data_IF_837425553348
#
_entry.id   IF_837425553348
#
_cell.length_a   1.000
_cell.length_b   1.000
_cell.length_c   1.000
_cell.angle_alpha   90.00
_cell.angle_beta   90.00
_cell.angle_gamma   90.00
#
_symmetry.space_group_name_H-M   'P 1'
#
loop_
_entity.id
_entity.type
_entity.pdbx_description
1 polymer ?
#
# COMPACT_ATOMS: atom_id res chain seq x y z
N UNK A 1 -78.16 -35.15 36.58
CA UNK A 1 -76.82 -35.75 36.86
C UNK A 1 -75.94 -36.28 35.05
N UNK A 2 -75.58 -35.28 34.84
CA UNK A 2 -75.27 -35.45 33.58
C UNK A 2 -73.90 -36.73 33.35
N UNK A 3 -74.53 -37.53 32.66
CA UNK A 3 -73.96 -39.07 32.14
C UNK A 3 -72.90 -38.49 31.22
N UNK A 4 -71.99 -38.03 30.84
CA UNK A 4 -70.97 -37.84 29.63
C UNK A 4 -71.03 -39.46 29.34
N UNK A 5 -71.48 -39.34 27.75
CA UNK A 5 -71.24 -40.71 26.72
C UNK A 5 -70.25 -40.86 26.40
N UNK A 6 -69.93 -42.14 25.97
CA UNK A 6 -68.60 -42.88 25.86
C UNK A 6 -68.06 -42.04 24.88
N UNK A 7 -68.70 -42.01 24.19
CA UNK A 7 -67.78 -40.92 22.86
C UNK A 7 -67.12 -40.09 22.78
N UNK A 8 -67.82 -38.94 24.31
CA UNK A 8 -67.36 -37.88 24.65
C UNK A 8 -66.13 -37.63 25.19
N UNK A 9 -66.05 -39.18 25.93
CA UNK A 9 -64.72 -39.30 26.93
C UNK A 9 -63.98 -39.80 25.95
N UNK A 10 -64.27 -40.42 24.92
CA UNK A 10 -63.35 -40.94 23.88
C UNK A 10 -62.34 -40.14 23.20
N UNK A 11 -62.95 -38.64 22.63
CA UNK A 11 -62.57 -37.32 21.87
C UNK A 11 -62.04 -37.17 22.80
N UNK A 12 -62.58 -36.78 24.23
CA UNK A 12 -61.28 -36.01 25.21
C UNK A 12 -60.07 -36.66 25.74
N UNK A 13 -60.39 -38.22 25.41
CA UNK A 13 -59.10 -39.07 26.11
C UNK A 13 -58.16 -38.93 24.59
N UNK A 14 -58.94 -38.71 23.20
CA UNK A 14 -57.86 -38.84 22.31
C UNK A 14 -56.95 -37.66 22.26
N UNK A 15 -57.93 -36.29 22.04
CA UNK A 15 -56.86 -35.08 22.16
C UNK A 15 -56.34 -35.00 23.59
N UNK A 16 -56.52 -35.79 24.49
CA UNK A 16 -55.36 -35.67 25.69
C UNK A 16 -54.84 -36.67 25.58
N UNK A 17 -54.54 -37.65 24.40
CA UNK A 17 -53.20 -38.36 24.03
C UNK A 17 -52.45 -38.09 22.64
N UNK A 18 -52.97 -36.75 22.61
CA UNK A 18 -51.62 -35.98 21.49
C UNK A 18 -51.24 -35.12 22.33
N UNK A 19 -51.18 -34.81 23.25
CA UNK A 19 -50.40 -34.46 24.70
C UNK A 19 -49.02 -34.70 24.93
N UNK A 20 -48.83 -35.98 24.40
CA UNK A 20 -47.36 -36.24 24.34
C UNK A 20 -46.19 -36.04 23.38
N UNK A 21 -46.85 -34.96 22.36
CA UNK A 21 -45.61 -35.06 21.24
C UNK A 21 -46.42 -32.70 21.60
N UNK A 22 -47.32 -32.63 22.06
CA UNK A 22 -47.71 -31.25 22.67
C UNK A 22 -46.71 -31.14 23.54
N UNK A 23 -46.61 -31.92 24.83
CA UNK A 23 -45.52 -31.65 26.20
C UNK A 23 -43.95 -31.88 25.70
N UNK A 24 -43.72 -32.80 24.42
CA UNK A 24 -42.58 -32.84 24.17
C UNK A 24 -42.28 -31.72 23.26
N UNK A 25 -42.64 -31.04 22.63
CA UNK A 25 -42.49 -30.03 22.22
C UNK A 25 -42.50 -28.54 23.02
N UNK A 26 -43.67 -28.45 23.99
CA UNK A 26 -43.39 -27.04 24.97
C UNK A 26 -42.26 -27.32 25.66
N UNK A 27 -42.10 -28.09 26.17
CA UNK A 27 -40.31 -28.11 27.11
C UNK A 27 -39.53 -28.73 25.99
N UNK A 28 -38.82 -28.88 25.26
CA UNK A 28 -38.18 -28.99 24.47
C UNK A 28 -37.58 -28.22 23.07
N UNK A 29 -38.85 -27.65 22.84
CA UNK A 29 -38.03 -26.50 22.06
C UNK A 29 -37.96 -25.15 22.36
N UNK A 30 -38.31 -24.86 23.93
CA UNK A 30 -37.02 -23.40 24.39
C UNK A 30 -35.48 -24.02 24.65
N UNK A 31 -35.48 -25.48 24.59
CA UNK A 31 -33.94 -25.75 24.53
C UNK A 31 -33.50 -26.02 23.58
N UNK A 32 -34.18 -26.32 22.50
CA UNK A 32 -33.76 -26.30 20.86
C UNK A 32 -33.59 -25.18 20.76
N UNK A 33 -34.48 -23.62 21.01
CA UNK A 33 -34.23 -22.67 20.34
C UNK A 33 -33.20 -21.85 20.86
N UNK A 34 -32.74 -22.15 22.41
CA UNK A 34 -31.42 -21.60 23.09
C UNK A 34 -30.21 -22.12 22.38
N UNK A 35 -30.51 -23.71 21.95
CA UNK A 35 -29.10 -24.45 21.60
C UNK A 35 -29.17 -23.87 19.84
N UNK A 36 -29.70 -23.34 19.07
CA UNK A 36 -30.26 -23.02 17.97
C UNK A 36 -29.25 -21.48 17.86
N UNK A 37 -30.35 -20.27 18.99
CA UNK A 37 -29.39 -19.46 19.35
C UNK A 37 -28.07 -19.41 19.29
N UNK A 38 -27.38 -20.02 20.39
CA UNK A 38 -26.13 -19.97 20.63
C UNK A 38 -25.15 -20.66 19.40
N UNK A 39 -26.16 -21.60 18.97
CA UNK A 39 -25.04 -22.24 17.02
C UNK A 39 -24.88 -20.91 16.31
N UNK A 40 -26.00 -20.03 15.94
CA UNK A 40 -26.34 -19.03 15.41
C UNK A 40 -25.38 -17.66 15.66
N UNK A 41 -25.37 -17.67 16.89
CA UNK A 41 -24.10 -16.65 17.68
C UNK A 41 -22.87 -17.30 17.44
N UNK A 42 -22.41 -18.14 17.43
CA UNK A 42 -20.92 -18.92 17.17
C UNK A 42 -20.85 -19.14 15.45
N UNK A 43 -21.62 -18.98 14.78
CA UNK A 43 -20.93 -18.94 13.46
C UNK A 43 -21.36 -17.21 12.85
N UNK A 44 -22.14 -16.59 14.29
CA UNK A 44 -21.98 -15.17 13.48
C UNK A 44 -20.52 -14.49 14.07
N UNK A 45 -20.89 -14.56 15.34
CA UNK A 45 -19.40 -14.31 15.95
C UNK A 45 -18.21 -14.81 15.31
N UNK A 46 -17.64 -16.40 14.34
CA UNK A 46 -16.60 -16.34 14.02
C UNK A 46 -16.75 -15.74 12.16
N UNK A 47 -17.64 -15.85 12.14
CA UNK A 47 -17.53 -14.71 10.64
C UNK A 47 -17.35 -13.60 11.13
N UNK A 48 -17.76 -13.01 11.95
CA UNK A 48 -18.07 -11.35 12.32
C UNK A 48 -15.78 -11.53 13.07
N UNK A 49 -15.29 -12.14 13.69
CA UNK A 49 -14.11 -11.99 13.98
C UNK A 49 -12.71 -12.19 12.53
N UNK A 50 -13.50 -13.22 11.60
CA UNK A 50 -12.86 -13.09 10.58
C UNK A 50 -12.93 -11.96 9.82
N UNK A 51 -13.88 -11.52 9.50
CA UNK A 51 -14.46 -10.16 8.96
C UNK A 51 -13.56 -9.08 9.66
N UNK A 52 -13.53 -8.49 10.64
CA UNK A 52 -12.71 -7.48 11.36
C UNK A 52 -11.23 -7.55 11.13
N UNK A 53 -10.45 -9.17 11.29
CA UNK A 53 -9.28 -9.57 10.88
C UNK A 53 -8.86 -8.84 9.69
N UNK A 54 -9.40 -9.57 8.72
CA UNK A 54 -9.52 -9.17 7.47
C UNK A 54 -9.26 -7.71 7.20
N UNK A 55 -10.36 -6.47 7.80
CA UNK A 55 -10.38 -6.11 8.18
C UNK A 55 -9.21 -4.62 8.64
N UNK A 56 -8.93 -5.46 9.33
CA UNK A 56 -7.36 -4.84 10.20
C UNK A 56 -6.07 -4.93 9.31
N UNK A 57 -5.99 -6.37 8.54
CA UNK A 57 -5.10 -6.40 8.12
C UNK A 57 -4.81 -5.61 6.44
N UNK A 58 -5.81 -5.45 5.69
CA UNK A 58 -5.93 -4.17 4.92
C UNK A 58 -5.89 -2.91 5.29
N UNK A 59 -6.17 -2.49 6.51
CA UNK A 59 -5.68 -0.42 6.77
C UNK A 59 -4.40 -1.13 7.28
N UNK A 60 -3.66 -2.02 7.91
CA UNK A 60 -2.48 -2.26 8.01
C UNK A 60 -1.56 -2.28 6.29
N UNK A 61 -1.91 -3.02 5.33
CA UNK A 61 -1.46 -2.66 4.38
C UNK A 61 -1.45 -1.81 3.08
N UNK A 62 -2.45 -1.05 3.77
CA UNK A 62 -2.56 0.56 3.19
C UNK A 62 -2.04 1.38 3.60
N UNK A 63 -1.59 1.38 5.32
CA UNK A 63 -0.75 2.36 5.77
C UNK A 63 0.59 2.04 5.18
N UNK A 64 1.10 0.69 5.00
CA UNK A 64 2.28 0.24 4.57
C UNK A 64 2.35 0.83 2.97
N UNK A 65 1.77 0.69 2.06
CA UNK A 65 1.34 1.36 0.91
C UNK A 65 1.95 3.20 0.99
N UNK A 66 1.10 3.61 1.83
CA UNK A 66 1.13 4.93 2.13
C UNK A 66 2.85 5.25 2.48
N UNK A 67 3.20 4.46 3.54
CA UNK A 67 4.58 4.85 4.02
C UNK A 67 5.75 4.81 3.07
N UNK A 68 5.32 3.46 1.57
CA UNK A 68 6.00 3.57 0.61
C UNK A 68 6.55 4.26 -0.20
N UNK A 69 4.75 5.10 -0.33
CA UNK A 69 5.08 6.18 -1.56
C UNK A 69 5.75 7.89 -0.94
N UNK A 70 5.16 7.53 0.53
CA UNK A 70 6.05 8.56 0.76
C UNK A 70 7.42 8.65 0.97
N UNK A 71 8.11 7.41 1.15
CA UNK A 71 9.64 7.16 1.19
C UNK A 71 10.15 7.56 0.14
N UNK A 72 9.51 6.77 -1.18
CA UNK A 72 9.34 7.12 -2.51
C UNK A 72 9.99 8.18 -3.23
N UNK A 73 8.60 9.05 -2.52
CA UNK A 73 8.65 10.41 -2.83
C UNK A 73 9.45 11.86 -2.52
N UNK A 74 10.11 11.12 -1.25
CA UNK A 74 11.22 11.95 -0.71
C UNK A 74 12.27 12.06 -1.40
N UNK A 75 13.00 10.59 -2.20
CA UNK A 75 14.04 10.16 -2.48
C UNK A 75 13.90 10.53 -3.68
N UNK A 76 12.60 10.52 -4.51
CA UNK A 76 12.62 11.48 -5.96
C UNK A 76 12.47 12.66 -6.37
N UNK A 77 12.30 13.45 -5.01
CA UNK A 77 12.09 14.93 -5.05
C UNK A 77 13.86 15.39 -4.67
N UNK A 78 14.28 14.55 -3.95
CA UNK A 78 16.09 14.88 -3.62
C UNK A 78 16.49 14.73 -5.17
N UNK A 79 16.58 13.50 -5.68
CA UNK A 79 16.87 13.36 -6.41
C UNK A 79 17.05 14.39 -7.61
N UNK A 80 15.56 14.69 -8.00
CA UNK A 80 15.34 16.09 -8.86
C UNK A 80 15.60 17.31 -8.89
N UNK A 81 15.62 17.87 -7.25
CA UNK A 81 16.73 18.75 -6.53
C UNK A 81 18.25 18.64 -7.49
N UNK A 82 18.54 17.69 -6.90
CA UNK A 82 20.09 17.71 -7.15
C UNK A 82 20.61 17.41 -8.84
N UNK A 83 19.79 17.06 -9.40
CA UNK A 83 20.10 17.23 -10.64
C UNK A 83 19.86 18.91 -11.67
N UNK A 84 18.90 19.40 -10.93
CA UNK A 84 18.28 20.75 -11.20
C UNK A 84 19.56 21.52 -10.57
N UNK A 85 19.99 21.00 -9.55
CA UNK A 85 21.52 22.08 -8.93
C UNK A 85 22.55 21.92 -9.53
N UNK A 86 23.41 21.02 -10.31
CA UNK A 86 24.19 20.19 -11.15
C UNK A 86 24.09 21.28 -12.46
N UNK A 87 22.74 20.78 -12.80
CA UNK A 87 22.51 21.13 -14.38
C UNK A 87 22.65 23.41 -14.09
N UNK A 88 22.12 23.29 -13.11
CA UNK A 88 22.48 25.23 -13.03
C UNK A 88 24.14 25.34 -12.57
N UNK A 89 24.82 24.48 -11.74
CA UNK A 89 26.16 25.06 -11.81
C UNK A 89 26.64 24.70 -13.04
N UNK A 90 26.78 23.61 -14.08
CA UNK A 90 27.33 23.47 -15.48
C UNK A 90 26.96 24.82 -16.06
N UNK A 91 25.61 25.57 -16.45
CA UNK A 91 25.42 26.49 -16.75
C UNK A 91 26.44 27.90 -16.59
N UNK A 92 26.71 27.80 -15.09
CA UNK A 92 27.59 28.93 -14.44
C UNK A 92 28.99 28.77 -14.99
N UNK A 93 29.03 27.91 -14.91
CA UNK A 93 30.86 27.05 -15.34
C UNK A 93 30.90 27.35 -17.03
N UNK A 94 30.36 27.29 -17.46
CA UNK A 94 29.97 27.88 -19.29
C UNK A 94 29.97 29.51 -19.17
N UNK A 95 29.05 30.09 -18.41
CA UNK A 95 29.07 31.40 -18.38
C UNK A 95 30.13 32.01 -17.75
N UNK A 96 31.48 31.86 -16.74
CA UNK A 96 32.24 31.84 -16.71
C UNK A 96 32.15 32.36 -15.38
N UNK A 97 30.92 32.04 -14.72
CA UNK A 97 30.49 32.60 -13.55
C UNK A 97 30.75 31.59 -12.38
N UNK A 98 31.47 32.38 -11.18
CA UNK A 98 32.30 31.98 -9.98
C UNK A 98 30.85 31.34 -8.94
N UNK A 99 30.83 30.09 -8.51
CA UNK A 99 30.28 29.92 -7.79
C UNK A 99 29.81 30.70 -6.17
N UNK A 100 28.92 31.19 -6.07
CA UNK A 100 28.91 32.66 -4.68
C UNK A 100 28.89 31.09 -3.45
N UNK A 101 28.87 31.28 -2.57
CA UNK A 101 29.58 30.61 -1.31
C UNK A 101 28.06 29.91 -0.80
N UNK A 102 26.93 30.77 -1.07
CA UNK A 102 25.72 30.29 -0.98
C UNK A 102 24.77 29.28 -1.67
N UNK A 103 25.47 29.65 -3.32
CA UNK A 103 24.85 28.79 -4.25
C UNK A 103 25.52 27.05 -3.81
N UNK A 104 26.68 27.41 -3.87
CA UNK A 104 28.11 26.24 -3.36
C UNK A 104 27.48 25.40 -2.46
N UNK A 105 26.69 26.33 -1.07
CA UNK A 105 26.09 25.70 -0.22
C UNK A 105 25.30 24.64 -0.53
N UNK A 106 24.22 25.15 -1.18
CA UNK A 106 23.12 24.63 -1.52
C UNK A 106 23.15 23.24 -2.35
N UNK A 107 24.13 23.19 -3.66
CA UNK A 107 24.73 22.19 -4.19
C UNK A 107 24.88 21.32 -3.60
N UNK A 108 25.64 21.37 -2.03
CA UNK A 108 26.47 20.05 -1.18
C UNK A 108 25.15 19.78 -0.64
N UNK A 109 24.21 20.81 -0.17
CA UNK A 109 22.79 20.31 0.72
C UNK A 109 22.12 19.27 -0.30
N UNK A 110 22.00 19.48 -1.50
CA UNK A 110 21.03 18.66 -2.82
C UNK A 110 21.93 17.50 -2.74
N UNK A 111 23.01 17.56 -2.87
CA UNK A 111 24.04 16.14 -2.92
C UNK A 111 23.85 15.50 -1.69
N UNK A 112 24.09 16.08 -0.48
CA UNK A 112 23.45 15.69 0.87
C UNK A 112 22.35 14.82 1.59
N UNK A 113 21.19 15.39 0.41
CA UNK A 113 19.63 14.72 0.56
C UNK A 113 19.49 13.76 -0.12
N UNK A 114 20.23 13.42 -1.79
CA UNK A 114 20.12 12.20 -2.11
C UNK A 114 20.23 11.56 -1.05
N UNK A 115 22.05 11.44 -0.48
CA UNK A 115 22.57 10.38 0.04
C UNK A 115 22.02 9.94 1.40
N UNK A 116 21.27 10.69 2.32
CA UNK A 116 20.58 10.60 3.33
C UNK A 116 19.04 10.38 3.26
N UNK A 117 18.58 10.19 1.38
CA UNK A 117 17.29 9.71 1.24
C UNK A 117 17.53 8.18 0.77
N UNK A 118 18.91 7.18 0.29
CA UNK A 118 19.24 6.27 0.01
C UNK A 118 17.95 5.37 0.53
N UNK A 119 18.27 4.91 2.31
CA UNK A 119 17.65 4.54 2.48
C UNK A 119 15.74 4.09 2.94
N UNK A 120 15.32 5.18 2.34
CA UNK A 120 14.17 5.70 1.88
C UNK A 120 13.61 4.80 0.80
N UNK A 121 14.39 4.91 -0.34
CA UNK A 121 14.17 4.18 -2.07
C UNK A 121 14.55 2.43 -1.61
N UNK A 122 15.46 2.28 -0.42
CA UNK A 122 15.34 1.10 -0.17
C UNK A 122 14.25 0.06 0.48
N UNK A 123 13.52 0.97 1.32
CA UNK A 123 12.85 1.10 2.53
C UNK A 123 11.51 0.64 1.43
N UNK A 124 10.71 1.52 0.57
CA UNK A 124 10.35 1.49 -0.40
C UNK A 124 10.12 0.09 -1.05
N UNK A 125 11.20 0.09 -1.76
CA UNK A 125 11.24 -1.39 -2.41
C UNK A 125 10.90 -2.56 -1.31
N UNK A 126 11.41 -2.62 -0.18
CA UNK A 126 11.21 -3.48 0.50
C UNK A 126 9.29 -3.86 0.84
N UNK A 127 9.02 -2.56 1.68
CA UNK A 127 7.77 -2.69 1.97
C UNK A 127 6.71 -3.17 0.35
N UNK A 128 6.75 -2.66 -0.62
CA UNK A 128 6.51 -2.71 -2.05
C UNK A 128 6.36 -4.57 -2.13
N UNK A 129 7.60 -5.25 -2.15
CA UNK A 129 7.88 -6.68 -1.98
C UNK A 129 7.25 -7.33 -0.64
N UNK A 130 7.02 -6.78 0.59
CA UNK A 130 6.63 -7.27 1.91
C UNK A 130 4.55 -7.54 1.38
N UNK A 131 4.47 -6.43 0.78
CA UNK A 131 3.06 -6.51 0.47
C UNK A 131 2.57 -7.39 -1.15
N UNK A 132 3.62 -8.03 -1.49
CA UNK A 132 3.52 -8.94 -2.42
C UNK A 132 3.31 -8.18 -4.31
N UNK A 133 4.03 -7.06 -3.93
CA UNK A 133 3.72 -5.68 -5.06
C UNK A 133 5.34 -6.28 -5.91
N UNK A 134 5.44 -7.27 -6.13
CA UNK A 134 7.12 -7.50 -6.64
C UNK A 134 7.30 -6.57 -7.77
N UNK A 135 6.52 -6.53 -8.98
CA UNK A 135 6.68 -6.03 -9.96
C UNK A 135 6.60 -4.15 -9.50
N UNK A 136 6.07 -3.90 -8.78
CA UNK A 136 6.52 -2.13 -8.51
C UNK A 136 7.45 -2.17 -7.90
N UNK A 137 7.86 -3.14 -6.76
CA UNK A 137 9.37 -2.82 -6.39
C UNK A 137 10.24 -2.58 -7.44
N UNK A 138 9.98 -4.01 -8.07
CA UNK A 138 11.69 -4.27 -9.32
C UNK A 138 11.40 -2.36 -10.31
N UNK A 139 10.07 -2.16 -10.59
CA UNK A 139 10.18 -0.30 -10.77
C UNK A 139 11.13 0.25 -10.04
N UNK A 140 10.76 0.51 -9.47
CA UNK A 140 11.36 1.17 -8.31
C UNK A 140 13.20 0.72 -7.87
N UNK A 141 13.26 -0.38 -8.19
CA UNK A 141 14.50 -0.42 -8.24
C UNK A 141 15.72 -0.57 -9.46
N UNK A 142 14.41 -0.23 -10.62
CA UNK A 142 15.21 0.22 -11.75
C UNK A 142 15.31 1.85 -11.88
N UNK A 143 14.05 2.53 -11.16
CA UNK A 143 13.91 4.08 -11.17
C UNK A 143 15.63 4.11 -10.13
N UNK A 144 15.71 3.58 -8.69
CA UNK A 144 16.84 3.86 -8.23
C UNK A 144 18.29 3.78 -9.16
N UNK A 145 18.69 2.79 -9.82
CA UNK A 145 19.59 1.95 -10.59
C UNK A 145 19.95 3.41 -11.51
N UNK A 146 18.78 3.50 -12.36
CA UNK A 146 19.38 4.55 -13.34
C UNK A 146 19.80 6.39 -12.78
N UNK A 147 18.67 6.39 -11.56
CA UNK A 147 19.28 7.89 -11.11
C UNK A 147 20.55 7.74 -10.68
N UNK A 148 21.14 6.33 -9.58
CA UNK A 148 22.47 6.09 -9.81
C UNK A 148 23.27 6.66 -11.00
N UNK A 149 23.32 5.79 -12.38
CA UNK A 149 24.09 5.63 -13.07
C UNK A 149 24.18 7.22 -13.78
N UNK A 150 22.90 8.39 -13.54
CA UNK A 150 23.27 9.52 -14.34
C UNK A 150 23.97 10.40 -13.39
N UNK A 151 23.94 10.02 -11.90
CA UNK A 151 24.87 10.82 -10.69
C UNK A 151 26.46 10.33 -11.15
N UNK A 152 26.57 9.02 -11.53
CA UNK A 152 27.62 8.88 -11.75
C UNK A 152 28.22 9.46 -13.22
N UNK A 153 27.69 9.93 -13.94
CA UNK A 153 28.08 10.40 -15.11
C UNK A 153 28.31 12.34 -14.45
N UNK A 154 27.46 12.97 -13.78
CA UNK A 154 27.45 14.41 -13.00
C UNK A 154 28.87 14.35 -12.59
N UNK A 155 29.19 13.36 -11.83
CA UNK A 155 30.69 13.72 -11.01
C UNK A 155 31.75 13.11 -12.07
N UNK A 156 31.88 12.29 -12.66
CA UNK A 156 32.64 12.05 -13.63
C UNK A 156 33.06 13.32 -14.64
N UNK A 157 32.05 13.75 -15.03
CA UNK A 157 31.93 15.39 -15.80
C UNK A 157 32.93 16.20 -14.76
N UNK A 158 32.61 16.53 -13.10
CA UNK A 158 32.55 17.62 -12.51
C UNK A 158 34.45 16.99 -12.13
N UNK A 159 34.96 16.11 -12.35
CA UNK A 159 36.20 15.83 -12.39
C UNK A 159 37.03 16.06 -13.56
N UNK A 160 37.00 16.09 -14.72
CA UNK A 160 37.79 16.90 -15.83
C UNK A 160 36.67 17.96 -16.60
N UNK A 161 36.40 19.05 -16.43
CA UNK A 161 35.09 19.69 -16.50
C UNK A 161 35.73 20.40 -18.34
N UNK A 162 35.14 19.69 -19.40
CA UNK A 162 35.66 20.65 -20.54
C UNK A 162 34.30 21.16 -21.25
N UNK A 163 34.00 22.49 -21.61
CA UNK A 163 33.07 23.57 -22.02
C UNK A 163 32.30 22.37 -22.89
N UNK A 164 32.93 21.85 -23.99
CA UNK A 164 32.67 20.85 -25.17
C UNK A 164 32.02 20.25 -24.32
N UNK A 165 32.61 18.84 -23.24
CA UNK A 165 31.82 17.71 -22.36
C UNK A 165 30.92 18.40 -21.60
N UNK A 166 31.08 19.38 -21.18
CA UNK A 166 29.81 20.37 -20.03
C UNK A 166 28.51 20.45 -21.35
N UNK A 167 29.42 21.30 -22.69
CA UNK A 167 27.42 21.69 -23.31
C UNK A 167 27.32 20.28 -23.99
N UNK A 168 27.88 19.34 -24.20
CA UNK A 168 27.19 17.93 -25.09
C UNK A 168 26.46 17.39 -23.72
N UNK A 169 26.81 17.15 -22.13
CA UNK A 169 26.07 16.89 -21.42
C UNK A 169 24.90 17.43 -21.32
N UNK A 170 24.69 19.19 -21.31
CA UNK A 170 23.45 19.71 -20.98
C UNK A 170 22.53 19.19 -21.53
N UNK A 171 22.79 18.80 -23.37
CA UNK A 171 21.92 18.25 -24.41
C UNK A 171 21.55 16.81 -24.02
N UNK A 172 22.03 16.30 -23.24
CA UNK A 172 21.62 14.83 -22.85
C UNK A 172 21.40 14.42 -21.88
N UNK A 173 21.65 15.29 -20.83
CA UNK A 173 21.10 15.59 -19.45
C UNK A 173 19.51 15.66 -19.50
N UNK A 174 18.71 16.33 -20.34
CA UNK A 174 17.83 17.25 -20.69
C UNK A 174 16.85 15.60 -20.79
N UNK A 175 17.13 15.13 -21.73
CA UNK A 175 16.35 13.52 -22.34
C UNK A 175 16.48 12.48 -20.73
N UNK A 176 17.37 12.37 -20.62
CA UNK A 176 18.02 11.40 -19.29
C UNK A 176 16.94 12.38 -18.13
N UNK A 177 16.54 13.18 -17.96
CA UNK A 177 15.51 13.76 -17.38
C UNK A 177 14.31 13.52 -17.64
N UNK A 178 14.22 13.83 -18.77
CA UNK A 178 12.50 13.62 -18.65
C UNK A 178 12.65 12.06 -19.01
N UNK A 179 13.54 10.83 -19.21
CA UNK A 179 13.09 9.75 -18.97
C UNK A 179 12.96 9.67 -17.47
N UNK A 180 13.43 9.83 -16.79
CA UNK A 180 13.86 9.86 -15.26
C UNK A 180 12.27 9.95 -14.44
N UNK A 181 11.87 11.13 -15.35
CA UNK A 181 10.38 12.12 -15.23
C UNK A 181 9.29 11.19 -15.37
N UNK A 182 9.38 10.29 -16.68
CA UNK A 182 8.35 9.40 -16.59
C UNK A 182 8.69 8.58 -15.85
N UNK A 183 9.53 7.72 -15.88
CA UNK A 183 9.44 6.72 -14.87
C UNK A 183 9.62 6.65 -13.31
N UNK A 184 9.64 7.81 -12.76
CA UNK A 184 9.33 8.37 -11.46
C UNK A 184 7.31 8.23 -11.50
N UNK A 185 6.57 8.77 -12.52
CA UNK A 185 5.39 9.08 -12.85
C UNK A 185 4.60 7.59 -12.65
N UNK A 186 5.37 6.79 -13.73
CA UNK A 186 4.95 5.38 -13.42
C UNK A 186 5.15 4.49 -12.54
N UNK A 187 6.29 5.31 -11.24
CA UNK A 187 5.86 4.47 -10.18
C UNK A 187 5.39 4.73 -9.78
N UNK A 188 5.13 6.04 -9.50
CA UNK A 188 3.70 6.62 -8.37
C UNK A 188 2.35 6.50 -9.00
N UNK A 189 2.14 6.06 -10.48
CA UNK A 189 1.00 5.42 -10.99
C UNK A 189 0.51 3.73 -10.19
N UNK A 190 1.61 3.07 -10.39
CA UNK A 190 1.85 2.03 -10.09
C UNK A 190 1.37 1.69 -8.56
N UNK A 191 2.37 2.12 -7.81
CA UNK A 191 2.05 2.75 -6.28
C UNK A 191 1.22 2.80 -5.89
N UNK A 192 0.22 3.61 -6.88
CA UNK A 192 -1.36 4.51 -6.32
C UNK A 192 -2.50 3.37 -6.87
N UNK A 193 -1.78 2.09 -8.23
CA UNK A 193 -2.59 1.04 -8.44
C UNK A 193 -2.72 0.14 -7.88
N UNK A 194 -1.43 -0.02 -6.96
CA UNK A 194 -1.76 -0.94 -5.69
C UNK A 194 -2.84 -1.11 -4.91
N UNK A 195 -3.38 -0.18 -4.13
CA UNK A 195 -4.51 -0.02 -3.52
C UNK A 195 -5.58 -0.32 -3.69
N UNK A 196 -5.84 -0.09 -5.61
CA UNK A 196 -6.58 -1.51 -5.80
C UNK A 196 -6.74 -2.68 -6.26
N UNK A 197 -5.33 -3.77 -6.00
CA UNK A 197 -5.50 -4.53 -6.32
C UNK A 197 -5.75 -4.89 -4.64
N UNK A 198 -4.81 -4.72 -3.64
CA UNK A 198 -5.07 -5.03 -1.90
C UNK A 198 -6.59 -4.73 -1.89
N UNK A 199 -7.30 -3.95 -2.27
CA UNK A 199 -8.85 -4.29 -1.99
C UNK A 199 -9.70 -5.00 -2.81
N UNK A 200 -9.20 -5.59 -4.03
CA UNK A 200 -9.49 -6.57 -5.22
C UNK A 200 -9.11 -8.35 -4.18
N UNK A 201 -8.06 -8.29 -3.90
CA UNK A 201 -7.85 -9.75 -3.68
C UNK A 201 -8.41 -10.35 -2.46
N UNK A 202 -9.76 -9.62 -1.84
CA UNK A 202 -10.68 -10.14 -1.13
C UNK A 202 -12.20 -10.06 -1.34
N UNK A 203 -12.17 -9.97 -2.49
CA UNK A 203 -13.71 -10.50 -3.29
C UNK A 203 -13.65 -12.12 -3.86
#
# INVERSE_FOLDING_TARGET
MTELTYEQLKEIVSIASEKGLFDIVTVAAPSVVALFAVWVSYLTVKRHSVHVTNEKVIEKDVEKLYEAADCFFEYSDAVGLFFSMQEKRFRRVIALDPDDEGFAHKVNEATGAVYSNFSKIHKTSFLLKALGQKEVADLVDAYRSQSIILRKSVYELSQAPSEEAIKSFLVNIAAERSNLEAMKNECLEEIAACKGRIKGSVG
#
